data_IF_591236715417
#
_entry.id   IF_591236715417
#
_cell.length_a   1.000
_cell.length_b   1.000
_cell.length_c   1.000
_cell.angle_alpha   90.00
_cell.angle_beta   90.00
_cell.angle_gamma   90.00
#
_symmetry.space_group_name_H-M   'P 1'
#
loop_
_entity.id
_entity.type
_entity.pdbx_description
1 polymer ?
#
# COMPACT_ATOMS: atom_id res chain seq x y z
N UNK A 1 15.16 19.64 19.02
CA UNK A 1 13.99 19.17 18.43
C UNK A 1 13.57 18.10 18.34
N UNK A 2 13.00 17.09 19.08
CA UNK A 2 12.16 15.80 18.93
C UNK A 2 11.70 15.94 17.49
N UNK A 3 12.03 14.76 16.45
CA UNK A 3 12.32 14.45 15.56
C UNK A 3 10.33 14.01 15.12
N UNK A 4 9.66 15.05 14.07
CA UNK A 4 8.09 14.68 13.93
C UNK A 4 7.51 13.48 14.17
N UNK A 5 7.43 12.97 15.19
CA UNK A 5 6.27 11.96 15.11
C UNK A 5 5.64 11.31 14.11
N UNK A 6 5.71 10.61 13.23
CA UNK A 6 5.65 10.54 12.05
C UNK A 6 4.43 9.35 12.18
N UNK A 7 2.98 9.28 12.16
CA UNK A 7 1.86 8.10 12.46
C UNK A 7 2.44 7.16 11.65
N UNK A 8 3.46 6.78 11.25
CA UNK A 8 3.89 5.67 10.32
C UNK A 8 4.70 4.98 10.96
N UNK A 9 4.65 3.21 10.87
CA UNK A 9 5.93 2.63 11.11
C UNK A 9 6.14 2.02 9.77
N UNK A 10 7.77 1.72 9.86
CA UNK A 10 7.76 0.83 8.55
C UNK A 10 8.18 -0.64 8.75
N UNK A 11 7.82 -1.74 8.50
CA UNK A 11 7.36 -2.91 8.63
C UNK A 11 7.90 -3.72 7.25
N UNK A 12 8.56 -4.95 7.30
CA UNK A 12 9.24 -5.83 6.71
C UNK A 12 8.24 -7.03 6.50
N UNK A 13 8.36 -7.27 5.22
CA UNK A 13 7.13 -8.37 4.57
C UNK A 13 7.84 -9.47 3.63
N UNK A 14 7.33 -10.28 3.97
CA UNK A 14 8.25 -11.73 2.70
C UNK A 14 6.63 -11.73 1.75
N UNK A 15 6.28 -11.81 0.62
CA UNK A 15 5.29 -11.47 -0.47
C UNK A 15 5.81 -12.73 -1.11
N UNK A 16 5.20 -13.61 -1.87
CA UNK A 16 5.23 -14.51 -3.21
C UNK A 16 5.67 -13.92 -4.12
N UNK A 17 6.56 -14.02 -4.89
CA UNK A 17 7.21 -13.55 -6.44
C UNK A 17 5.79 -13.42 -7.33
N UNK A 18 5.11 -14.24 -7.61
CA UNK A 18 3.81 -13.74 -8.16
C UNK A 18 2.88 -12.70 -8.08
N UNK A 19 3.02 -12.35 -6.81
CA UNK A 19 1.96 -11.10 -6.06
C UNK A 19 3.07 -9.84 -6.53
N UNK A 20 4.40 -9.81 -5.90
CA UNK A 20 4.93 -8.21 -6.37
C UNK A 20 5.26 -8.58 -7.28
N UNK A 21 4.91 -8.98 -8.91
CA UNK A 21 4.78 -8.95 -10.14
C UNK A 21 3.48 -8.01 -10.78
N UNK A 22 2.54 -8.66 -9.59
CA UNK A 22 0.71 -8.54 -10.02
C UNK A 22 0.94 -6.70 -9.31
N UNK A 23 1.29 -6.58 -8.49
CA UNK A 23 1.51 -5.15 -7.82
C UNK A 23 2.34 -4.43 -8.47
N UNK A 24 3.39 -4.98 -9.37
CA UNK A 24 3.97 -3.66 -10.52
C UNK A 24 3.68 -3.59 -11.55
N UNK A 25 3.03 -4.19 -11.56
CA UNK A 25 2.31 -4.33 -13.26
C UNK A 25 0.96 -3.14 -12.48
N UNK A 26 0.06 -3.31 -11.68
CA UNK A 26 -0.33 -2.32 -11.38
C UNK A 26 0.32 -0.71 -10.85
N UNK A 27 1.27 -0.83 -10.60
CA UNK A 27 2.17 0.37 -10.63
C UNK A 27 2.72 1.30 -11.31
N UNK A 28 2.82 0.34 -12.27
CA UNK A 28 3.35 0.63 -14.13
C UNK A 28 1.76 1.12 -14.71
N UNK A 29 0.86 0.94 -14.32
CA UNK A 29 -0.33 1.39 -14.80
C UNK A 29 -0.84 2.96 -14.43
N UNK A 30 -0.15 3.18 -13.52
CA UNK A 30 -0.64 4.11 -12.60
C UNK A 30 0.05 5.54 -13.50
N UNK A 31 -0.76 6.63 -13.57
CA UNK A 31 -0.13 8.01 -14.29
C UNK A 31 1.29 8.29 -13.49
N UNK A 32 0.87 8.29 -11.89
CA UNK A 32 1.57 9.06 -10.89
C UNK A 32 2.66 7.85 -10.12
N UNK A 33 3.29 6.87 -11.23
CA UNK A 33 3.54 5.66 -11.15
C UNK A 33 4.34 5.88 -9.27
N UNK A 34 3.50 5.16 -8.39
CA UNK A 34 3.66 5.00 -6.99
C UNK A 34 5.26 4.38 -6.74
N UNK A 35 5.55 4.23 -5.54
CA UNK A 35 6.50 3.55 -5.24
C UNK A 35 5.87 2.39 -4.69
N UNK A 36 6.63 1.08 -4.48
CA UNK A 36 6.02 0.03 -4.18
C UNK A 36 5.41 -0.13 -2.86
N UNK A 37 6.16 0.18 -1.58
CA UNK A 37 5.46 0.83 -0.67
C UNK A 37 4.62 1.41 -0.78
N UNK A 38 4.04 2.81 -1.70
CA UNK A 38 2.66 3.63 -1.50
C UNK A 38 1.87 2.76 -2.42
N UNK A 39 2.39 1.71 -3.54
CA UNK A 39 1.09 0.96 -3.93
C UNK A 39 0.42 0.17 -3.16
N UNK A 40 1.32 -0.47 -2.30
CA UNK A 40 0.74 -1.64 -0.85
C UNK A 40 0.17 -0.96 -0.04
N UNK A 41 0.38 0.38 0.48
CA UNK A 41 -0.69 1.57 1.07
C UNK A 41 -2.27 1.59 0.40
N UNK A 42 -1.89 1.98 -0.66
CA UNK A 42 -2.74 2.28 -1.37
C UNK A 42 -4.42 1.18 -1.76
N UNK A 43 -3.70 0.01 -1.91
CA UNK A 43 -4.32 -1.47 -1.84
C UNK A 43 -4.94 -1.93 -0.45
N UNK A 44 -4.13 -1.77 0.27
CA UNK A 44 -4.63 -1.70 2.09
C UNK A 44 -5.67 -1.06 1.97
N UNK A 45 -5.77 0.54 2.46
CA UNK A 45 -6.08 1.68 2.31
C UNK A 45 -7.70 1.13 1.94
N UNK A 46 -7.98 0.99 0.12
CA UNK A 46 -8.85 0.88 -0.44
C UNK A 46 -9.35 -0.42 -0.26
N UNK A 47 -9.27 -1.11 0.38
CA UNK A 47 -9.35 -2.75 0.90
C UNK A 47 -10.20 -2.38 2.10
N UNK A 48 -9.75 -1.90 2.92
CA UNK A 48 -10.33 -1.65 4.46
C UNK A 48 -11.30 -0.82 4.22
N UNK A 49 -11.55 0.64 3.06
CA UNK A 49 -12.15 1.71 3.16
C UNK A 49 -13.76 0.51 2.13
N UNK A 50 -13.62 -0.33 1.49
CA UNK A 50 -14.58 -1.25 1.00
C UNK A 50 -15.30 -2.11 1.66
N UNK A 51 -14.09 -2.31 3.17
CA UNK A 51 -15.03 -3.16 4.25
C UNK A 51 -15.59 -2.82 5.12
N UNK A 52 -15.41 -1.41 5.55
CA UNK A 52 -15.59 -0.69 6.07
C UNK A 52 -17.03 -0.07 5.72
N UNK A 53 -17.48 0.26 4.38
CA UNK A 53 -18.67 0.22 4.12
C UNK A 53 -19.25 -0.48 4.23
N UNK A 54 -18.70 -1.96 4.12
CA UNK A 54 -20.10 -2.88 4.18
C UNK A 54 -20.51 -3.61 5.85
N UNK A 55 -20.08 -2.63 7.05
CA UNK A 55 -20.82 -2.43 8.09
C UNK A 55 -22.03 -1.36 8.04
N UNK A 56 -23.13 -1.56 7.61
CA UNK A 56 -24.37 -0.84 7.35
C UNK A 56 -25.60 -1.94 7.61
#
# INVERSE_FOLDING_TARGET
MAPPKKDTVALTLRLPVELLEGIDEVRRAEADIPTRPEMIRRILSEWFETRSGDKA
#
